data_IF_247430011498
#
_entry.id   IF_247430011498
#
_cell.length_a   1.000
_cell.length_b   1.000
_cell.length_c   1.000
_cell.angle_alpha   90.00
_cell.angle_beta   90.00
_cell.angle_gamma   90.00
#
_symmetry.space_group_name_H-M   'P 1'
#
loop_
_entity.id
_entity.type
_entity.pdbx_description
1 polymer ?
#
# COMPACT_ATOMS: atom_id res chain seq x y z
N UNK A 1 -15.82 -18.05 -0.85
CA UNK A 1 -14.86 -18.15 -1.57
C UNK A 1 -14.35 -16.80 -2.47
N UNK A 2 -13.61 -16.29 -2.07
CA UNK A 2 -12.59 -15.41 -2.90
C UNK A 2 -11.56 -15.43 -2.30
N UNK A 3 -10.25 -16.20 -2.91
CA UNK A 3 -8.66 -16.69 -2.33
C UNK A 3 -8.10 -15.07 -2.39
N UNK A 4 -8.16 -14.88 -0.67
CA UNK A 4 -6.77 -14.09 -0.07
C UNK A 4 -6.00 -14.66 -0.15
N UNK A 5 -5.21 -15.86 -1.42
CA UNK A 5 -3.84 -16.28 -0.51
C UNK A 5 -2.87 -15.08 -0.27
N UNK A 6 -2.24 -15.31 1.10
CA UNK A 6 -1.83 -14.37 1.32
C UNK A 6 -0.37 -14.87 0.47
N UNK A 7 0.24 -13.86 -0.30
CA UNK A 7 1.43 -13.94 -1.30
C UNK A 7 3.04 -13.11 -0.32
N UNK A 8 3.46 -13.83 -0.20
CA UNK A 8 4.79 -13.50 0.09
C UNK A 8 5.55 -12.39 -0.56
N UNK A 9 5.62 -11.08 0.12
CA UNK A 9 5.70 -10.16 -1.23
C UNK A 9 7.51 -10.55 -1.20
N UNK A 10 8.19 -10.40 -2.51
CA UNK A 10 8.69 -10.51 -2.39
C UNK A 10 9.74 -9.33 -2.71
N UNK A 11 9.46 -8.20 -2.19
CA UNK A 11 10.21 -6.82 -1.87
C UNK A 11 8.80 -6.44 -1.13
N UNK A 12 9.19 -5.38 -0.05
CA UNK A 12 8.19 -4.55 0.52
C UNK A 12 9.01 -3.21 1.09
N UNK A 13 8.91 -2.44 1.50
CA UNK A 13 9.00 -1.55 2.50
C UNK A 13 7.19 -1.29 3.32
N UNK A 14 8.73 -0.93 4.44
CA UNK A 14 7.57 -0.88 5.96
C UNK A 14 7.39 1.31 5.66
N UNK A 15 6.15 1.09 5.62
CA UNK A 15 5.95 2.79 5.80
C UNK A 15 5.57 3.84 7.02
N UNK A 16 4.46 2.96 7.93
CA UNK A 16 4.45 3.02 9.22
C UNK A 16 3.12 3.56 9.36
N UNK A 17 2.29 4.35 8.27
CA UNK A 17 0.81 5.01 8.08
C UNK A 17 -0.18 4.75 7.46
N UNK A 18 -1.22 4.84 7.10
CA UNK A 18 -2.24 4.43 6.26
C UNK A 18 -2.28 5.07 5.35
N UNK A 19 -1.78 6.19 5.67
CA UNK A 19 -1.68 7.97 4.71
C UNK A 19 -0.53 8.48 4.14
N UNK A 20 -0.02 8.51 2.94
CA UNK A 20 1.57 9.42 2.30
C UNK A 20 0.89 10.43 3.58
N UNK A 21 0.45 11.59 3.64
CA UNK A 21 0.16 12.31 3.71
C UNK A 21 1.02 13.50 4.80
N UNK A 22 1.43 12.64 5.79
CA UNK A 22 2.29 12.58 7.16
C UNK A 22 3.84 13.12 6.56
N UNK A 23 4.32 12.60 5.48
CA UNK A 23 5.35 11.83 4.90
C UNK A 23 5.55 11.54 3.68
N UNK A 24 5.16 12.18 2.79
CA UNK A 24 4.85 12.40 1.14
C UNK A 24 6.23 11.71 0.73
N UNK A 25 7.16 12.24 0.97
CA UNK A 25 8.86 12.26 0.28
C UNK A 25 9.17 10.78 0.73
N UNK A 26 9.13 10.26 1.74
CA UNK A 26 9.22 9.48 2.11
C UNK A 26 8.71 8.14 1.67
N UNK A 27 7.74 8.39 1.67
CA UNK A 27 6.28 7.14 0.76
C UNK A 27 7.28 7.30 -0.87
N UNK A 28 7.18 8.72 -1.60
CA UNK A 28 8.16 8.84 -3.17
C UNK A 28 9.22 7.56 -2.93
N UNK A 29 9.99 7.78 -1.76
CA UNK A 29 11.48 7.34 -1.94
C UNK A 29 11.03 5.80 -1.40
N UNK A 30 10.56 5.29 -0.75
CA UNK A 30 9.55 3.74 -1.10
C UNK A 30 9.31 3.22 -2.25
N UNK A 31 9.13 3.97 -2.91
CA UNK A 31 7.78 3.57 -4.27
C UNK A 31 9.35 3.36 -5.23
N UNK A 32 10.35 4.60 -4.99
CA UNK A 32 11.48 4.53 -5.96
C UNK A 32 12.20 3.54 -5.84
N UNK A 33 12.76 2.90 -4.76
CA UNK A 33 13.17 2.19 -4.23
C UNK A 33 12.46 0.49 -4.82
N UNK A 34 11.62 0.28 -4.37
CA UNK A 34 10.89 -1.05 -5.37
C UNK A 34 10.71 -1.13 -6.62
N UNK A 35 10.68 0.22 -7.28
CA UNK A 35 10.56 0.69 -8.87
C UNK A 35 12.09 -0.23 -9.24
N UNK A 36 12.84 0.93 -8.55
CA UNK A 36 14.65 0.08 -9.36
C UNK A 36 14.87 -0.94 -9.03
N UNK A 37 14.47 -1.87 -7.86
CA UNK A 37 14.84 -3.39 -7.64
C UNK A 37 13.92 -4.23 -9.15
N UNK A 38 12.62 -3.30 -9.52
CA UNK A 38 12.11 -3.74 -10.33
C UNK A 38 12.61 -3.97 -11.39
N UNK A 39 13.32 -2.53 -12.01
CA UNK A 39 13.76 -2.19 -13.41
C UNK A 39 15.12 -3.20 -13.45
N UNK A 40 16.56 -3.16 -11.78
CA UNK A 40 17.60 -3.73 -11.84
C UNK A 40 17.50 -5.18 -11.82
N UNK A 41 16.38 -6.37 -11.62
CA UNK A 41 15.71 -7.25 -11.81
C UNK A 41 15.38 -8.40 -12.70
N UNK A 42 14.53 -7.16 -13.31
CA UNK A 42 13.37 -8.15 -14.42
C UNK A 42 13.35 -7.17 -15.53
N UNK A 43 14.61 -6.05 -16.09
CA UNK A 43 14.27 -5.14 -17.21
C UNK A 43 15.74 -5.33 -17.60
N UNK A 44 16.62 -6.31 -17.38
CA UNK A 44 17.89 -6.66 -17.66
C UNK A 44 17.91 -7.11 -19.32
N UNK A 45 19.06 -6.64 -19.94
CA UNK A 45 19.01 -7.13 -21.53
C UNK A 45 18.91 -8.37 -21.70
N UNK A 46 18.31 -8.97 -21.96
CA UNK A 46 18.38 -10.85 -22.05
C UNK A 46 17.48 -11.75 -21.47
N UNK A 47 16.91 -10.89 -20.18
CA UNK A 47 15.73 -11.62 -19.23
C UNK A 47 14.61 -11.38 -20.51
N UNK A 48 13.46 -12.22 -19.99
CA UNK A 48 12.10 -12.14 -20.41
C UNK A 48 10.79 -10.91 -19.27
N UNK A 49 10.50 -10.13 -20.91
CA UNK A 49 9.87 -8.72 -20.51
C UNK A 49 8.90 -8.99 -19.69
N UNK A 50 9.03 -8.90 -18.60
CA UNK A 50 7.77 -9.17 -17.49
C UNK A 50 7.28 -7.67 -17.28
N UNK A 51 5.59 -8.00 -17.35
CA UNK A 51 5.48 -6.49 -17.46
C UNK A 51 5.12 -6.27 -15.95
N UNK A 52 5.25 -4.83 -15.88
CA UNK A 52 5.12 -3.78 -14.47
C UNK A 52 2.99 -3.64 -14.49
N UNK A 53 2.23 -3.76 -13.52
CA UNK A 53 1.19 -3.18 -13.05
C UNK A 53 1.60 -2.02 -11.97
N UNK A 54 1.39 -0.80 -11.78
CA UNK A 54 1.82 0.29 -10.83
C UNK A 54 0.11 0.72 -10.38
N UNK A 55 -0.29 0.31 -9.25
CA UNK A 55 -1.92 0.57 -8.75
C UNK A 55 -1.20 1.75 -7.38
N UNK A 56 -2.04 3.05 -7.45
CA UNK A 56 -1.38 4.62 -7.00
C UNK A 56 -2.48 4.49 -6.18
N UNK A 57 -2.15 5.38 -5.06
CA UNK A 57 -2.95 5.95 -3.76
C UNK A 57 -4.58 6.96 -4.60
N UNK A 58 -5.08 6.97 -3.76
CA UNK A 58 -6.92 7.85 -4.64
C UNK A 58 -6.71 8.90 -4.23
N UNK A 59 -5.52 9.65 -3.91
CA UNK A 59 -5.39 11.11 -3.03
C UNK A 59 -5.16 12.02 -4.45
N UNK A 60 -5.96 12.51 -4.69
CA UNK A 60 -6.00 13.21 -6.67
C UNK A 60 -5.83 14.85 -6.18
N UNK A 61 -5.76 15.38 -5.18
CA UNK A 61 -5.39 16.81 -5.06
C UNK A 61 -4.11 17.11 -4.11
N UNK A 62 -4.45 18.30 -3.98
CA UNK A 62 -3.03 19.25 -3.68
C UNK A 62 -1.81 17.75 -3.76
N UNK A 63 -0.75 17.62 -2.82
CA UNK A 63 0.10 17.17 -2.60
C UNK A 63 0.10 16.16 -2.94
N UNK A 64 -1.04 14.99 -2.83
CA UNK A 64 -1.43 14.05 -2.89
C UNK A 64 -1.42 13.56 -5.40
N UNK A 65 -2.12 14.63 -5.30
CA UNK A 65 -1.55 15.51 -6.63
C UNK A 65 0.00 15.77 -7.59
N UNK A 66 0.44 16.07 -6.65
CA UNK A 66 1.99 16.64 -6.92
C UNK A 66 2.83 15.06 -6.82
N UNK A 67 2.66 14.06 -5.33
CA UNK A 67 3.23 12.92 -6.05
C UNK A 67 3.16 12.18 -6.81
N UNK A 68 1.56 12.51 -7.05
CA UNK A 68 1.21 11.26 -8.77
C UNK A 68 1.78 11.61 -9.84
N UNK A 69 2.23 13.06 -10.36
CA UNK A 69 3.07 13.47 -10.92
C UNK A 69 4.27 13.22 -11.27
N UNK A 70 4.82 13.29 -9.98
CA UNK A 70 6.56 12.68 -9.79
C UNK A 70 6.75 11.39 -9.76
N UNK A 71 5.59 10.34 -9.55
CA UNK A 71 5.58 9.12 -9.30
C UNK A 71 5.35 8.62 -11.58
N UNK A 72 4.83 9.55 -12.00
CA UNK A 72 4.62 9.50 -13.33
C UNK A 72 5.67 9.86 -14.09
N UNK A 73 6.56 10.80 -13.76
CA UNK A 73 7.64 11.45 -14.34
C UNK A 73 8.69 10.20 -14.02
N UNK A 74 8.78 9.59 -12.94
CA UNK A 74 9.63 8.40 -12.36
C UNK A 74 9.83 7.50 -12.80
N UNK A 75 8.70 6.61 -13.09
CA UNK A 75 8.19 5.47 -13.74
C UNK A 75 7.98 5.50 -15.16
N UNK A 76 7.99 6.92 -15.71
CA UNK A 76 7.59 6.46 -17.37
C UNK A 76 6.65 5.20 -17.45
N UNK A 77 5.48 5.61 -17.58
CA UNK A 77 4.56 4.28 -17.40
C UNK A 77 4.22 4.59 -19.05
N UNK A 78 4.37 3.35 -19.97
CA UNK A 78 3.65 2.99 -21.00
C UNK A 78 2.47 3.66 -21.37
N UNK A 79 1.52 2.78 -20.50
CA UNK A 79 -0.29 3.18 -20.35
C UNK A 79 -0.45 3.55 -18.93
N UNK A 80 -1.41 4.28 -18.60
CA UNK A 80 -1.76 5.00 -18.07
C UNK A 80 -3.51 4.53 -18.08
N UNK A 81 -4.14 4.17 -16.65
CA UNK A 81 -5.47 3.65 -16.88
C UNK A 81 -6.09 4.37 -15.67
N UNK A 82 -6.45 5.92 -15.77
CA UNK A 82 -7.85 6.75 -14.59
C UNK A 82 -8.78 5.91 -14.69
N UNK A 83 -9.28 5.45 -13.87
CA UNK A 83 -10.49 4.81 -13.08
C UNK A 83 -11.04 5.89 -12.78
N UNK A 84 -12.35 6.36 -13.43
CA UNK A 84 -13.03 7.96 -12.69
C UNK A 84 -14.42 7.36 -12.10
N UNK A 85 -14.60 7.93 -11.68
CA UNK A 85 -16.42 8.07 -10.69
C UNK A 85 -17.04 9.11 -10.94
N UNK A 86 -18.53 8.92 -10.34
CA UNK A 86 -19.32 9.88 -10.88
C UNK A 86 -19.29 11.16 -10.23
N UNK A 87 -18.47 11.10 -9.30
CA UNK A 87 -18.19 12.40 -8.15
C UNK A 87 -17.18 13.77 -9.00
N UNK A 88 -17.09 13.87 -9.86
CA UNK A 88 -16.49 14.86 -10.83
C UNK A 88 -15.21 15.47 -10.05
N UNK A 89 -15.76 16.09 -8.82
CA UNK A 89 -15.12 16.59 -8.15
C UNK A 89 -13.75 15.41 -7.16
N UNK A 90 -13.72 14.04 -7.45
CA UNK A 90 -12.76 13.00 -7.09
C UNK A 90 -12.10 12.05 -8.57
N UNK A 91 -12.64 13.19 -9.40
CA UNK A 91 -11.82 12.32 -10.81
C UNK A 91 -10.25 13.61 -11.04
N UNK A 92 -9.29 12.91 -11.61
CA UNK A 92 -8.24 13.88 -11.87
C UNK A 92 -8.67 14.82 -12.40
N UNK A 93 -8.11 16.70 -12.68
CA UNK A 93 -8.20 16.83 -13.67
C UNK A 93 -7.95 16.51 -15.04
N UNK A 94 -8.87 17.34 -15.87
CA UNK A 94 -8.56 16.61 -17.66
C UNK A 94 -7.27 17.94 -17.99
N UNK A 95 -6.13 17.10 -18.94
CA UNK A 95 -5.44 17.82 -19.35
C UNK A 95 -3.86 17.06 -19.60
N UNK A 96 -2.77 17.57 -19.73
CA UNK A 96 -1.59 16.42 -20.08
C UNK A 96 -0.26 16.51 -19.04
N UNK A 97 -1.21 16.58 -17.81
CA UNK A 97 -0.12 16.35 -16.52
C UNK A 97 0.74 14.99 -16.72
N UNK A 98 -0.34 13.68 -17.64
CA UNK A 98 0.29 12.35 -17.80
C UNK A 98 1.90 12.56 -18.47
N UNK A 99 1.90 13.68 -18.90
CA UNK A 99 3.12 13.94 -20.07
C UNK A 99 4.29 14.00 -19.36
N UNK A 100 5.52 12.84 -18.82
CA UNK A 100 6.46 12.62 -18.49
C UNK A 100 7.55 13.47 -19.32
N UNK A 101 7.74 13.91 -20.01
CA UNK A 101 9.08 15.09 -21.03
C UNK A 101 9.43 13.98 -21.68
N UNK A 102 9.22 12.53 -21.67
CA UNK A 102 9.85 11.71 -22.34
C UNK A 102 9.73 11.55 -23.88
N UNK A 103 10.79 10.80 -24.81
CA UNK A 103 10.48 10.67 -25.92
C UNK A 103 9.59 10.16 -26.62
N UNK A 104 7.80 9.83 -25.94
CA UNK A 104 7.05 8.65 -26.46
C UNK A 104 6.44 9.08 -25.18
N UNK A 105 4.74 10.05 -25.34
CA UNK A 105 3.89 9.83 -24.54
C UNK A 105 3.26 9.00 -23.86
N UNK A 106 2.59 8.65 -22.73
CA UNK A 106 2.03 7.37 -22.66
C UNK A 106 0.43 7.17 -22.69
N UNK A 107 0.38 6.16 -23.44
CA UNK A 107 -1.28 5.61 -24.27
C UNK A 107 -2.04 6.17 -22.62
N UNK A 108 -2.97 6.58 -22.45
CA UNK A 108 -4.05 6.74 -21.72
C UNK A 108 -5.24 6.25 -22.41
N UNK A 109 -6.01 4.97 -21.02
CA UNK A 109 -7.03 4.29 -21.63
C UNK A 109 -8.27 4.18 -20.16
N UNK A 110 -9.11 5.60 -20.78
CA UNK A 110 -10.08 6.20 -19.29
C UNK A 110 -10.89 4.70 -19.44
N UNK A 111 -11.31 4.56 -17.76
CA UNK A 111 -12.50 3.72 -17.57
C UNK A 111 -13.38 4.12 -17.00
N UNK A 112 -14.80 4.74 -17.23
CA UNK A 112 -15.72 5.12 -16.98
C UNK A 112 -16.47 4.95 -15.89
N UNK A 113 -17.07 5.52 -14.64
CA UNK A 113 -18.00 4.76 -13.89
C UNK A 113 -19.06 3.91 -14.22
N UNK A 114 -18.82 2.57 -13.84
CA UNK A 114 -20.11 1.54 -14.22
C UNK A 114 -21.31 2.42 -13.73
N UNK A 115 -22.35 2.31 -15.49
CA UNK A 115 -23.91 2.63 -15.11
C UNK A 115 -24.29 1.52 -14.00
N UNK A 116 -25.61 2.54 -13.59
CA UNK A 116 -26.30 2.25 -12.28
C UNK A 116 -27.36 0.99 -12.52
N UNK A 117 -27.01 -0.31 -12.56
CA UNK A 117 -27.86 -1.28 -12.70
C UNK A 117 -28.74 -1.09 -10.93
N UNK A 118 -30.28 -1.05 -11.09
CA UNK A 118 -30.87 -0.98 -9.86
C UNK A 118 -31.10 -1.51 -8.04
N UNK A 119 -30.33 -2.72 -8.79
CA UNK A 119 -29.95 -3.98 -7.23
C UNK A 119 -28.76 -3.68 -6.65
N UNK A 120 -27.88 -2.46 -7.11
CA UNK A 120 -26.63 -1.27 -6.36
C UNK A 120 -26.62 -0.87 -5.67
N UNK A 121 -28.00 -0.38 -5.24
CA UNK A 121 -27.93 0.32 -4.14
C UNK A 121 -27.73 0.04 -2.69
N UNK A 122 -27.84 -1.17 -2.24
CA UNK A 122 -27.46 -1.75 -1.11
C UNK A 122 -25.73 -1.84 -0.92
N UNK A 123 -25.23 -2.10 -1.98
CA UNK A 123 -23.25 -2.09 -1.72
C UNK A 123 -22.89 -1.09 -1.63
N UNK A 124 -23.41 0.35 -1.76
CA UNK A 124 -22.67 1.34 -1.98
C UNK A 124 -21.99 2.21 -0.35
N UNK A 125 -22.76 0.92 0.60
CA UNK A 125 -21.78 1.55 1.78
C UNK A 125 -20.46 0.67 2.57
N UNK A 126 -19.40 0.14 1.34
CA UNK A 126 -19.12 -0.69 1.44
C UNK A 126 -17.06 -0.09 1.29
N UNK A 127 -17.38 1.20 1.64
CA UNK A 127 -15.89 2.33 1.87
C UNK A 127 -15.37 2.25 3.35
N UNK A 128 -15.25 0.64 4.05
CA UNK A 128 -14.61 0.62 5.47
C UNK A 128 -13.11 0.14 5.05
N UNK A 129 -12.06 1.17 4.63
CA UNK A 129 -11.34 0.86 4.80
C UNK A 129 -10.76 0.54 6.15
N UNK A 130 -11.05 0.75 7.40
CA UNK A 130 -10.49 0.35 8.04
C UNK A 130 -10.88 -0.87 8.51
N UNK A 131 -12.28 -1.81 8.36
CA UNK A 131 -12.71 -3.13 8.75
C UNK A 131 -11.58 -3.82 7.86
N UNK A 132 -11.70 -3.47 6.44
CA UNK A 132 -10.45 -3.81 5.57
C UNK A 132 -8.82 -4.40 5.72
N UNK A 133 -8.21 -3.06 6.49
CA UNK A 133 -7.38 -3.23 7.28
C UNK A 133 -6.99 -4.59 8.34
N UNK A 134 -8.28 -4.20 9.17
CA UNK A 134 -8.10 -4.89 10.49
C UNK A 134 -8.36 -6.61 9.54
N UNK A 135 -9.07 -6.72 8.68
CA UNK A 135 -9.38 -7.92 8.49
C UNK A 135 -8.19 -8.97 7.76
N UNK A 136 -6.91 -8.00 7.22
CA UNK A 136 -6.07 -8.05 6.73
C UNK A 136 -5.12 -8.54 7.49
N UNK A 137 -4.85 -7.47 8.75
CA UNK A 137 -3.98 -8.27 10.10
C UNK A 137 -4.58 -9.11 10.39
N UNK A 138 -5.68 -9.60 11.05
CA UNK A 138 -6.05 -10.73 11.23
C UNK A 138 -5.79 -12.08 10.48
N UNK A 139 -5.85 -11.90 9.27
CA UNK A 139 -5.37 -12.94 8.55
C UNK A 139 -4.25 -12.89 8.14
N UNK A 140 -3.11 -11.95 8.18
CA UNK A 140 -1.96 -11.90 8.84
C UNK A 140 -1.28 -12.90 9.58
N UNK A 141 -1.97 -12.89 10.94
CA UNK A 141 -1.62 -13.65 12.44
C UNK A 141 -2.15 -15.22 12.65
N UNK A 142 -3.26 -15.05 11.79
CA UNK A 142 -3.91 -16.74 11.19
C UNK A 142 -2.83 -17.38 10.85
N UNK A 143 -1.67 -16.73 9.94
CA UNK A 143 -0.40 -17.84 9.69
C UNK A 143 0.27 -18.00 10.61
N UNK A 144 0.72 -17.55 11.75
CA UNK A 144 0.89 -18.12 12.72
C UNK A 144 0.86 -20.15 12.95
N UNK A 145 -0.20 -20.47 13.05
CA UNK A 145 -1.02 -21.81 12.97
C UNK A 145 -1.44 -22.25 11.86
N UNK A 146 -1.28 -23.59 12.29
CA UNK A 146 -1.53 -24.56 10.91
C UNK A 146 -3.32 -24.42 10.60
N UNK A 147 -3.16 -24.63 9.00
CA UNK A 147 -4.42 -24.39 8.02
C UNK A 147 -5.30 -25.41 8.77
N UNK A 148 -5.44 -26.29 9.83
CA UNK A 148 -6.42 -27.34 10.10
C UNK A 148 -6.67 -26.62 11.51
N UNK A 149 -6.47 -25.56 12.08
CA UNK A 149 -7.08 -25.15 13.08
C UNK A 149 -8.50 -23.94 12.41
N UNK A 150 -9.13 -23.61 12.62
CA UNK A 150 -10.25 -23.18 12.84
C UNK A 150 -10.67 -22.04 13.35
N UNK A 151 -9.70 -21.35 13.34
CA UNK A 151 -9.90 -19.85 13.72
C UNK A 151 -10.98 -18.76 13.34
N UNK A 152 -12.41 -18.93 13.80
CA UNK A 152 -13.39 -18.69 13.13
C UNK A 152 -13.50 -16.64 13.51
N UNK A 153 -13.09 -16.51 15.04
CA UNK A 153 -13.57 -15.19 15.54
C UNK A 153 -12.01 -14.25 15.75
N UNK A 154 -11.85 -13.11 16.08
CA UNK A 154 -11.19 -12.51 16.60
C UNK A 154 -10.70 -12.92 18.38
N UNK A 155 -11.33 -13.50 18.81
CA UNK A 155 -11.22 -14.23 19.95
C UNK A 155 -10.13 -15.21 20.34
N UNK A 156 -10.92 -15.65 19.19
CA UNK A 156 -10.31 -17.37 19.39
C UNK A 156 -8.53 -16.83 18.96
N UNK A 157 -8.22 -16.21 18.24
CA UNK A 157 -7.18 -16.01 16.94
C UNK A 157 -6.21 -14.75 18.49
N UNK A 158 -6.99 -14.05 19.23
CA UNK A 158 -6.45 -13.61 20.58
C UNK A 158 -5.45 -14.94 21.67
N UNK A 159 -6.86 -15.63 21.87
CA UNK A 159 -6.21 -16.77 23.14
C UNK A 159 -5.10 -17.27 22.18
N UNK A 160 -5.18 -18.25 20.89
CA UNK A 160 -4.31 -18.95 20.41
C UNK A 160 -2.81 -18.13 19.96
N UNK A 161 -3.07 -16.69 20.23
CA UNK A 161 -1.95 -16.00 19.97
C UNK A 161 -1.24 -15.64 21.34
N UNK A 162 -1.85 -15.83 22.34
CA UNK A 162 -1.23 -15.63 23.60
C UNK A 162 -0.77 -16.94 24.28
N UNK A 163 -1.70 -18.10 23.80
CA UNK A 163 -0.73 -19.40 23.93
C UNK A 163 0.51 -19.60 23.44
N UNK A 164 1.03 -18.67 22.31
CA UNK A 164 2.63 -19.02 21.69
C UNK A 164 3.49 -18.28 23.00
N UNK A 165 4.67 -18.74 22.81
CA UNK A 165 5.59 -18.36 23.84
C UNK A 165 6.13 -17.23 22.69
N UNK A 166 6.57 -15.91 23.37
CA UNK A 166 7.37 -14.69 23.18
C UNK A 166 8.11 -15.37 22.10
N UNK A 167 8.58 -14.86 21.43
CA UNK A 167 10.08 -14.41 21.24
C UNK A 167 10.64 -13.17 21.62
N UNK A 168 11.98 -13.39 22.51
CA UNK A 168 12.98 -12.76 23.48
C UNK A 168 13.96 -12.47 23.03
N UNK A 169 13.84 -10.56 23.24
CA UNK A 169 15.36 -10.11 22.20
C UNK A 169 16.10 -9.34 23.02
N UNK A 170 16.70 -9.14 23.53
CA UNK A 170 18.04 -8.05 24.40
C UNK A 170 17.41 -6.85 23.54
N UNK A 171 17.44 -5.64 24.34
CA UNK A 171 17.42 -4.11 23.93
C UNK A 171 18.33 -3.82 23.87
N UNK A 172 19.84 -4.36 23.96
CA UNK A 172 20.93 -4.06 23.25
C UNK A 172 21.43 -4.42 21.87
N UNK A 173 20.26 -5.31 21.33
CA UNK A 173 20.34 -6.28 20.17
C UNK A 173 19.42 -5.27 18.74
N UNK A 174 18.58 -4.44 19.87
CA UNK A 174 17.47 -3.76 18.60
C UNK A 174 17.35 -2.30 18.73
N UNK A 175 17.49 -1.53 17.89
CA UNK A 175 16.98 -0.14 18.31
C UNK A 175 15.72 0.35 17.91
N UNK A 176 14.75 0.44 18.78
CA UNK A 176 13.20 1.47 18.63
C UNK A 176 13.49 2.93 17.72
N UNK A 177 12.77 3.18 16.66
CA UNK A 177 12.68 3.60 15.96
C UNK A 177 11.23 4.62 15.44
N UNK A 178 11.02 5.58 15.82
CA UNK A 178 9.69 6.81 15.67
C UNK A 178 9.97 6.61 14.12
N UNK A 179 8.78 6.74 13.18
CA UNK A 179 8.86 6.87 11.60
C UNK A 179 7.61 8.41 11.58
N UNK A 180 7.93 9.31 10.95
CA UNK A 180 7.30 10.34 10.98
C UNK A 180 7.41 11.51 11.61
N UNK A 181 7.46 11.15 12.86
CA UNK A 181 8.02 12.12 14.24
C UNK A 181 9.08 12.12 14.60
N UNK A 182 9.58 13.66 15.43
CA UNK A 182 10.48 13.85 16.05
C UNK A 182 9.87 13.25 17.37
N UNK A 183 10.62 12.38 18.66
CA UNK A 183 9.96 11.85 19.91
C UNK A 183 11.16 12.59 21.01
N UNK A 184 10.75 13.13 21.83
CA UNK A 184 12.00 13.81 22.67
C UNK A 184 11.97 12.74 23.61
N UNK A 185 13.03 12.45 24.19
CA UNK A 185 13.72 11.24 24.98
C UNK A 185 12.26 11.38 26.61
N UNK A 186 12.18 12.46 26.98
CA UNK A 186 11.36 11.91 28.20
C UNK A 186 9.68 11.46 27.91
N UNK A 187 9.35 11.45 26.56
CA UNK A 187 8.51 10.80 26.25
C UNK A 187 8.56 9.09 25.75
N UNK A 188 9.40 8.79 25.01
CA UNK A 188 9.69 7.62 25.30
C UNK A 188 9.71 7.11 26.66
N UNK A 189 8.76 6.48 27.73
CA UNK A 189 9.48 5.41 28.55
C UNK A 189 10.38 3.97 28.74
N UNK A 190 10.51 4.01 27.56
CA UNK A 190 11.36 2.74 27.38
C UNK A 190 12.62 2.54 27.73
N UNK A 191 13.44 3.76 27.87
CA UNK A 191 14.97 4.24 28.65
C UNK A 191 14.88 3.82 30.14
N UNK A 192 13.80 3.86 30.83
CA UNK A 192 14.80 3.88 32.52
C UNK A 192 13.86 1.68 32.91
N UNK A 193 15.33 1.51 32.47
CA UNK A 193 14.58 0.03 33.49
C UNK A 193 15.99 -1.23 33.10
N UNK A 194 17.02 -0.28 33.52
CA UNK A 194 18.12 -1.42 34.29
C UNK A 194 19.32 -0.76 34.17
#
# INVERSE_FOLDING_TARGET
>A
MPAFLYVKPIRCCFYGDISSKGDPESYLNSLFLLYNYFVEKYRCPGSEVLPLIVNTPGWVKGTGFDMLVEMLRYICPTIVVPIRTRMQRKNLPDGMFWLTGGETEPKVITIDAASRDSLSKSSLKWKDGGGMRERRLVEYFKQCFSSDISLATNKELAYALASLPPYEVSFSDVTVMHLHCEVSCLSCQLCSGT
#
